data_IF_196733587128
#
_entry.id   IF_196733587128
#
_cell.length_a   1.000
_cell.length_b   1.000
_cell.length_c   1.000
_cell.angle_alpha   90.00
_cell.angle_beta   90.00
_cell.angle_gamma   90.00
#
_symmetry.space_group_name_H-M   'P 1'
#
loop_
_entity.id
_entity.type
_entity.pdbx_description
1 polymer ?
#
# COMPACT_ATOMS: atom_id res chain seq x y z
N UNK A 1 -17.31 -4.32 8.92
CA UNK A 1 -16.88 -3.73 7.52
C UNK A 1 -16.36 -4.96 6.76
N UNK A 2 -16.31 -6.48 7.15
CA UNK A 2 -15.98 -7.43 6.75
C UNK A 2 -17.08 -7.45 5.23
N UNK A 3 -18.22 -7.25 5.28
CA UNK A 3 -19.24 -7.55 4.25
C UNK A 3 -18.61 -6.39 3.08
N UNK A 4 -18.31 -5.16 3.57
CA UNK A 4 -17.98 -4.07 2.15
C UNK A 4 -16.95 -4.42 1.19
N UNK A 5 -15.75 -5.31 1.55
CA UNK A 5 -14.26 -5.99 1.11
C UNK A 5 -14.32 -7.27 1.39
N UNK A 6 -14.78 -8.25 0.59
CA UNK A 6 -14.07 -9.57 0.89
C UNK A 6 -14.14 -10.75 -0.13
N UNK A 7 -13.54 -11.22 0.49
CA UNK A 7 -13.81 -12.62 -0.81
C UNK A 7 -14.38 -13.84 0.05
N UNK A 8 -15.67 -14.55 -0.64
CA UNK A 8 -16.57 -15.08 0.20
C UNK A 8 -16.40 -15.95 0.69
N UNK A 9 -15.71 -17.09 -0.40
CA UNK A 9 -15.21 -18.54 -0.27
C UNK A 9 -13.56 -18.74 0.08
N UNK A 10 -13.50 -19.64 -0.17
CA UNK A 10 -11.54 -20.01 -0.21
C UNK A 10 -10.95 -19.65 0.89
N UNK A 11 -11.75 -19.61 2.29
CA UNK A 11 -11.10 -19.42 3.70
C UNK A 11 -11.91 -20.51 4.71
N UNK A 12 -10.93 -20.46 5.81
CA UNK A 12 -11.92 -21.33 6.96
C UNK A 12 -12.95 -21.93 7.19
N UNK A 13 -13.49 -20.55 7.19
CA UNK A 13 -15.65 -20.40 7.50
C UNK A 13 -16.33 -20.58 6.12
N UNK A 14 -15.50 -21.14 4.94
CA UNK A 14 -16.42 -21.02 4.03
C UNK A 14 -15.27 -21.53 2.87
N UNK A 15 -15.05 -23.15 2.59
CA UNK A 15 -13.94 -23.29 2.18
C UNK A 15 -14.71 -23.28 0.40
N UNK A 16 -13.39 -23.48 -0.65
CA UNK A 16 -13.61 -24.15 -1.56
C UNK A 16 -14.36 -24.73 -2.10
N UNK A 17 -15.38 -24.90 -2.96
CA UNK A 17 -16.40 -26.40 -2.96
C UNK A 17 -16.86 -25.80 -4.63
N UNK A 18 -16.97 -27.42 -5.70
CA UNK A 18 -17.52 -26.92 -6.96
C UNK A 18 -18.67 -25.68 -7.03
N UNK A 19 -19.41 -25.98 -5.87
CA UNK A 19 -20.50 -24.82 -5.71
C UNK A 19 -20.19 -23.73 -5.76
N UNK A 20 -19.71 -23.32 -4.90
CA UNK A 20 -19.10 -21.80 -4.53
C UNK A 20 -18.09 -21.15 -5.90
N UNK A 21 -16.98 -22.41 -6.36
CA UNK A 21 -16.74 -21.74 -7.59
C UNK A 21 -17.69 -21.44 -8.87
N UNK A 22 -18.95 -22.26 -9.08
CA UNK A 22 -19.60 -21.88 -9.75
C UNK A 22 -20.72 -20.83 -9.84
N UNK A 23 -20.47 -20.87 -8.27
CA UNK A 23 -21.46 -19.39 -7.89
C UNK A 23 -19.92 -18.14 -7.53
N UNK A 24 -19.22 -18.19 -8.19
CA UNK A 24 -18.16 -17.10 -8.35
C UNK A 24 -17.85 -16.45 -7.10
N UNK A 25 -17.95 -17.04 -6.00
CA UNK A 25 -17.94 -16.63 -4.65
C UNK A 25 -15.64 -16.75 -4.45
N UNK A 26 -15.34 -16.90 -5.42
CA UNK A 26 -13.65 -16.82 -4.74
C UNK A 26 -13.51 -15.64 -5.13
N UNK A 27 -13.99 -14.87 -6.05
CA UNK A 27 -14.08 -13.41 -6.47
C UNK A 27 -14.02 -12.70 -5.39
N UNK A 28 -13.24 -11.37 -5.51
CA UNK A 28 -13.55 -9.96 -4.49
C UNK A 28 -15.24 -9.65 -4.79
N UNK A 29 -15.43 -9.39 -3.69
CA UNK A 29 -16.44 -8.35 -3.69
C UNK A 29 -16.54 -7.26 -2.80
N UNK A 30 -17.04 -6.03 -3.46
CA UNK A 30 -16.57 -4.89 -2.98
C UNK A 30 -18.07 -3.72 -2.64
N UNK A 31 -18.34 -3.17 -1.74
CA UNK A 31 -18.91 -1.98 -1.88
C UNK A 31 -18.33 -1.19 -2.53
N UNK A 32 -17.83 -0.68 -3.77
CA UNK A 32 -17.03 0.47 -4.11
C UNK A 32 -17.26 1.44 -3.22
N UNK A 33 -18.69 2.17 -3.15
CA UNK A 33 -18.81 3.72 -2.60
C UNK A 33 -18.50 3.39 -1.08
N UNK A 34 -19.07 2.65 -0.54
CA UNK A 34 -18.74 2.43 0.88
C UNK A 34 -17.84 2.33 1.08
N UNK A 35 -16.44 1.65 0.53
CA UNK A 35 -14.86 1.50 0.44
C UNK A 35 -14.35 3.45 0.03
N UNK A 36 -14.80 3.82 -0.37
CA UNK A 36 -14.12 5.13 -0.89
C UNK A 36 -14.36 5.94 0.03
N UNK A 37 -15.87 6.11 0.53
CA UNK A 37 -16.40 6.73 1.32
C UNK A 37 -15.53 6.89 2.68
N UNK A 38 -14.89 5.52 3.20
CA UNK A 38 -14.10 5.34 4.44
C UNK A 38 -12.78 5.46 4.06
N UNK A 39 -12.24 5.05 2.59
CA UNK A 39 -10.78 5.53 2.42
C UNK A 39 -10.75 7.24 2.37
N UNK A 40 -11.73 7.88 2.08
CA UNK A 40 -11.28 8.92 1.87
C UNK A 40 -11.06 9.83 3.09
N UNK A 41 -11.97 9.08 3.83
CA UNK A 41 -11.45 9.50 5.21
C UNK A 41 -10.60 9.33 6.27
N UNK A 42 -10.57 8.01 6.29
CA UNK A 42 -9.19 7.50 7.00
C UNK A 42 -8.20 7.58 6.64
N UNK A 43 -7.82 8.30 5.23
CA UNK A 43 -6.32 7.78 5.13
C UNK A 43 -5.65 9.36 4.99
N UNK A 44 -6.25 10.46 5.15
CA UNK A 44 -5.91 11.38 5.98
C UNK A 44 -6.11 11.68 7.83
N UNK A 45 -6.89 11.16 8.53
CA UNK A 45 -6.80 11.08 9.34
C UNK A 45 -5.55 9.58 10.25
N UNK A 46 -5.96 9.18 9.36
CA UNK A 46 -4.72 8.01 9.99
C UNK A 46 -2.85 8.71 10.11
N UNK A 47 -2.86 9.39 8.78
CA UNK A 47 -1.87 10.53 8.62
C UNK A 47 -1.22 11.14 9.65
N UNK A 48 -2.54 12.15 9.54
CA UNK A 48 -2.37 13.13 10.60
C UNK A 48 -2.10 12.36 12.71
N UNK A 49 -3.02 11.52 12.73
CA UNK A 49 -2.47 10.92 13.76
C UNK A 49 -1.17 10.25 13.81
N UNK A 50 -0.83 9.67 12.95
CA UNK A 50 0.79 9.37 13.14
C UNK A 50 1.69 10.31 12.99
N UNK A 51 1.67 11.46 12.56
CA UNK A 51 2.38 12.77 12.46
C UNK A 51 2.35 13.52 14.06
N UNK A 52 1.12 13.51 14.44
CA UNK A 52 1.24 14.22 15.68
C UNK A 52 1.99 13.24 17.06
N UNK A 53 1.55 11.60 16.74
CA UNK A 53 2.37 10.55 17.61
C UNK A 53 3.99 10.52 17.46
N UNK A 54 4.63 11.03 16.41
CA UNK A 54 5.90 11.07 16.38
C UNK A 54 6.55 12.86 16.51
N UNK A 55 5.39 12.93 16.79
CA UNK A 55 5.93 15.00 17.51
C UNK A 55 6.33 15.70 16.32
N UNK A 56 5.70 15.14 15.16
CA UNK A 56 5.87 15.82 13.99
C UNK A 56 5.23 17.22 13.38
N UNK A 57 5.30 18.19 13.09
CA UNK A 57 4.44 19.21 12.39
C UNK A 57 4.49 18.79 10.86
N UNK A 58 3.07 18.84 10.46
CA UNK A 58 2.80 18.94 8.99
C UNK A 58 3.25 19.55 8.07
N UNK A 59 3.79 20.44 8.28
CA UNK A 59 4.68 21.40 7.62
C UNK A 59 6.36 20.82 7.30
N UNK A 60 6.67 19.41 8.14
CA UNK A 60 7.67 19.12 8.24
C UNK A 60 7.64 17.68 7.37
N UNK A 61 6.65 17.29 7.15
CA UNK A 61 6.60 16.03 5.65
C UNK A 61 6.79 16.30 4.77
N UNK A 62 7.63 15.82 4.67
CA UNK A 62 8.64 15.89 2.83
C UNK A 62 7.80 15.21 1.75
N UNK A 63 6.90 13.77 2.29
CA UNK A 63 6.45 13.37 1.19
C UNK A 63 5.56 12.28 2.15
N UNK A 64 4.48 12.18 0.97
CA UNK A 64 3.13 10.99 1.66
C UNK A 64 2.89 9.77 0.65
N UNK A 65 3.36 8.62 0.92
CA UNK A 65 3.47 7.44 0.13
C UNK A 65 1.80 7.03 0.50
N UNK A 66 0.86 7.03 0.01
CA UNK A 66 -0.34 6.58 0.53
C UNK A 66 -0.17 5.24 -0.51
N UNK A 67 -1.00 4.19 -0.13
CA UNK A 67 -1.56 2.78 -0.52
C UNK A 67 -2.37 3.23 -1.85
N UNK A 68 -2.32 2.92 -3.69
CA UNK A 68 -2.29 3.19 -4.57
C UNK A 68 -3.45 2.61 -5.44
N UNK A 69 -4.89 3.11 -4.19
CA UNK A 69 -6.00 2.41 -4.70
C UNK A 69 -6.53 2.81 -5.88
N UNK A 70 -6.78 3.91 -5.47
CA UNK A 70 -7.39 5.28 -6.66
C UNK A 70 -7.18 6.59 -6.86
N UNK A 71 -6.47 7.24 -7.69
CA UNK A 71 -5.93 8.68 -7.76
C UNK A 71 -7.29 9.37 -6.49
N UNK A 72 -8.22 9.45 -7.25
CA UNK A 72 -9.67 10.53 -6.17
C UNK A 72 -9.58 10.06 -4.93
N UNK A 73 -9.02 9.70 -3.86
CA UNK A 73 -8.76 8.80 -2.42
C UNK A 73 -7.72 9.49 -2.02
N UNK A 74 -6.75 9.93 -2.91
CA UNK A 74 -5.13 10.30 -2.60
C UNK A 74 -5.64 11.82 -2.56
N UNK A 75 -6.49 12.19 -3.96
CA UNK A 75 -6.74 13.67 -4.14
C UNK A 75 -7.59 14.11 -2.79
N UNK A 76 -8.34 13.16 -2.35
CA UNK A 76 -9.40 13.91 -1.10
C UNK A 76 -8.16 13.72 0.24
N UNK A 77 -7.40 12.99 0.28
CA UNK A 77 -6.71 13.05 1.58
C UNK A 77 -5.63 14.09 1.46
N UNK A 78 -5.18 14.60 0.51
CA UNK A 78 -4.58 15.57 0.37
C UNK A 78 -5.03 16.78 0.27
N UNK A 79 -6.49 16.85 -0.19
CA UNK A 79 -7.20 18.78 0.36
C UNK A 79 -7.69 18.17 2.44
N UNK A 80 -7.77 17.06 2.40
CA UNK A 80 -8.77 16.35 4.16
C UNK A 80 -7.15 17.06 4.99
N UNK A 81 -6.05 16.84 4.47
CA UNK A 81 -4.74 17.32 5.22
C UNK A 81 -4.17 18.58 4.95
N UNK A 82 -4.95 19.36 3.99
CA UNK A 82 -4.74 20.90 3.70
C UNK A 82 -2.87 21.00 2.92
N UNK A 83 -2.75 19.97 2.73
CA UNK A 83 -1.23 19.70 2.07
C UNK A 83 -1.87 19.57 0.49
N UNK A 84 -0.63 20.32 -0.58
CA UNK A 84 -0.71 20.17 -1.86
C UNK A 84 -0.07 18.94 -2.35
N UNK A 85 -0.66 18.62 -3.40
CA UNK A 85 -1.00 17.17 -4.27
C UNK A 85 0.29 16.72 -4.10
N UNK A 86 1.34 17.49 -4.97
CA UNK A 86 2.82 17.44 -4.85
C UNK A 86 3.72 16.73 -3.70
N UNK A 87 3.03 16.99 -2.68
CA UNK A 87 3.73 16.00 -1.61
C UNK A 87 2.87 14.61 -1.52
N UNK A 88 2.40 14.09 -2.20
CA UNK A 88 1.82 12.77 -2.36
C UNK A 88 2.39 12.17 -3.46
N UNK A 89 2.73 10.57 -2.97
CA UNK A 89 3.32 9.99 -4.13
C UNK A 89 1.80 9.43 -5.10
N UNK A 90 2.02 9.36 -6.39
CA UNK A 90 0.97 8.59 -7.47
C UNK A 90 1.64 8.60 -8.28
N UNK A 91 1.27 6.90 -8.48
CA UNK A 91 1.41 6.26 -9.44
C UNK A 91 0.31 5.28 -9.78
N UNK A 92 -0.86 5.21 -9.60
CA UNK A 92 -1.70 4.11 -9.82
C UNK A 92 -2.24 3.99 -10.86
N UNK A 93 -1.71 5.59 -12.11
CA UNK A 93 -2.30 5.46 -13.59
C UNK A 93 -0.98 4.72 -14.27
N UNK A 94 -0.04 4.26 -13.99
CA UNK A 94 0.61 3.41 -14.11
C UNK A 94 0.91 1.82 -13.94
N UNK A 95 0.69 2.17 -12.53
CA UNK A 95 0.90 0.23 -11.99
C UNK A 95 -0.94 -0.44 -11.82
N UNK A 96 -1.84 0.60 -11.63
CA UNK A 96 -2.81 -0.10 -10.82
C UNK A 96 -2.91 0.00 -9.63
N UNK A 97 -3.59 -1.06 -9.19
CA UNK A 97 -3.73 -1.20 -7.80
C UNK A 97 -3.21 -2.35 -7.46
N UNK A 98 -1.57 -2.43 -7.38
CA UNK A 98 -0.74 -3.73 -6.72
C UNK A 98 -0.92 -4.18 -5.32
N UNK A 99 -2.22 -3.79 -4.42
CA UNK A 99 -2.43 -4.24 -3.45
C UNK A 99 -1.29 -3.91 -2.30
N UNK A 100 -0.77 -4.62 -1.28
CA UNK A 100 0.12 -4.19 -0.93
C UNK A 100 1.56 -3.58 -1.06
N UNK A 101 1.73 -4.29 -2.42
CA UNK A 101 3.13 -3.66 -2.55
C UNK A 101 2.96 -2.31 -3.80
N UNK A 102 1.96 -1.73 -3.75
CA UNK A 102 1.79 -0.10 -4.27
C UNK A 102 2.43 0.45 -3.34
N UNK A 103 2.78 0.60 -2.27
CA UNK A 103 3.26 1.68 -1.07
C UNK A 103 4.81 1.17 -1.73
N UNK A 104 5.60 0.20 -1.53
CA UNK A 104 6.54 0.02 -2.21
C UNK A 104 7.57 0.71 -3.03
N UNK A 105 6.44 0.18 -4.00
CA UNK A 105 7.01 0.41 -5.36
C UNK A 105 6.81 2.21 -5.48
N UNK A 106 5.77 3.04 -5.41
CA UNK A 106 5.61 4.15 -4.84
C UNK A 106 7.18 4.83 -4.46
N UNK A 107 7.28 4.30 -2.90
CA UNK A 107 8.58 4.89 -2.72
C UNK A 107 9.50 4.48 -3.31
N UNK A 108 9.94 3.47 -4.63
CA UNK A 108 11.49 3.03 -4.97
C UNK A 108 11.07 4.12 -6.06
N UNK A 109 10.42 4.47 -6.82
CA UNK A 109 9.97 5.08 -7.57
C UNK A 109 10.04 6.99 -7.45
N UNK A 110 10.00 7.08 -6.08
CA UNK A 110 9.66 8.42 -5.36
C UNK A 110 11.86 8.77 -4.85
N UNK A 111 12.18 7.37 -4.85
CA UNK A 111 13.41 8.02 -4.64
C UNK A 111 14.28 7.99 -5.53
N UNK A 112 13.79 7.21 -7.21
CA UNK A 112 15.11 7.06 -8.42
C UNK A 112 14.61 8.04 -9.10
N UNK A 113 13.11 9.45 -8.55
CA UNK A 113 13.21 10.57 -9.30
C UNK A 113 13.58 11.77 -8.52
N UNK A 114 14.39 11.20 -7.41
CA UNK A 114 14.87 12.06 -6.53
C UNK A 114 13.83 12.99 -5.55
N UNK A 115 12.21 12.45 -5.74
CA UNK A 115 11.56 13.31 -4.82
C UNK A 115 11.83 12.63 -3.25
N UNK A 116 12.19 11.60 -3.03
CA UNK A 116 12.35 10.89 -1.42
C UNK A 116 13.80 10.77 -1.35
N UNK A 117 14.43 11.86 -0.48
CA UNK A 117 15.93 12.19 0.10
C UNK A 117 16.43 11.52 1.27
N UNK A 118 17.59 11.29 1.36
CA UNK A 118 17.54 10.77 3.07
C UNK A 118 17.54 12.12 4.10
N UNK A 119 16.98 11.87 5.00
CA UNK A 119 16.22 12.13 6.10
C UNK A 119 15.45 12.83 5.80
N UNK A 120 14.46 12.88 4.54
CA UNK A 120 13.31 13.02 4.31
C UNK A 120 11.78 12.35 5.45
N UNK A 121 11.28 13.17 6.17
CA UNK A 121 9.88 12.73 6.96
C UNK A 121 8.98 12.75 6.05
N UNK A 122 9.01 10.91 5.84
CA UNK A 122 8.04 10.53 5.00
C UNK A 122 6.76 9.58 6.24
N UNK A 123 5.40 10.04 5.66
CA UNK A 123 4.17 9.12 6.02
C UNK A 123 4.06 7.87 4.75
N UNK A 124 3.85 6.19 5.15
CA UNK A 124 3.55 5.81 4.61
C UNK A 124 1.77 5.20 5.28
N UNK A 125 0.85 5.26 4.44
CA UNK A 125 -0.38 5.00 4.88
C UNK A 125 -1.15 4.24 4.15
N UNK A 126 -2.15 3.24 4.47
CA UNK A 126 -2.71 2.09 3.46
C UNK A 126 -3.80 1.51 4.62
N UNK A 127 -4.81 1.53 3.39
CA UNK A 127 -6.12 0.80 4.34
C UNK A 127 -6.57 -0.85 3.11
N UNK A 128 -7.17 -1.19 3.90
CA UNK A 128 -7.65 -2.69 3.18
C UNK A 128 -9.03 -3.16 3.63
N UNK A 129 -9.24 -4.57 3.38
CA UNK A 129 -9.98 -5.49 3.72
C UNK A 129 -9.93 -5.28 5.46
N UNK A 130 -11.36 -6.09 5.82
CA UNK A 130 -11.82 -5.65 7.33
C UNK A 130 -12.32 -4.80 7.82
N UNK A 131 -13.01 -3.64 7.02
CA UNK A 131 -11.93 -2.67 6.91
C UNK A 131 -10.38 -1.91 7.99
N UNK A 132 -9.67 -2.52 7.65
CA UNK A 132 -8.92 -2.10 8.22
C UNK A 132 -7.85 -0.82 7.61
N UNK A 133 -6.93 -0.11 8.41
CA UNK A 133 -6.28 0.90 7.93
C UNK A 133 -4.66 1.24 8.74
N UNK A 134 -3.98 1.69 8.53
CA UNK A 134 -2.74 2.48 9.27
C UNK A 134 -1.96 3.33 8.63
N UNK A 135 -1.05 3.68 9.35
CA UNK A 135 -0.11 5.23 9.04
C UNK A 135 1.61 4.58 9.80
N UNK A 136 2.45 5.12 8.65
CA UNK A 136 3.78 4.72 9.79
C UNK A 136 4.36 6.45 9.66
N UNK A 137 4.74 6.88 10.40
CA UNK A 137 6.33 8.17 10.01
C UNK A 137 7.32 7.52 10.22
N UNK A 138 8.53 8.03 8.70
CA UNK A 138 9.66 7.24 8.63
C UNK A 138 10.85 8.00 8.12
N UNK A 139 11.67 8.72 9.10
CA UNK A 139 12.74 9.31 8.74
C UNK A 139 13.47 8.35 7.48
N UNK A 140 13.70 8.79 6.74
CA UNK A 140 14.37 8.31 5.17
C UNK A 140 16.00 8.08 5.44
N UNK A 141 16.32 7.24 5.60
CA UNK A 141 17.98 7.24 6.36
C UNK A 141 18.96 7.22 4.90
N UNK A 142 18.27 6.40 3.96
CA UNK A 142 19.43 6.27 2.98
C UNK A 142 18.18 6.07 1.59
N UNK A 143 18.60 6.49 0.41
CA UNK A 143 18.08 5.74 -0.73
C UNK A 143 18.65 4.23 -1.19
N UNK A 144 17.97 3.59 -1.39
CA UNK A 144 18.61 2.73 -2.22
C UNK A 144 20.01 2.75 -2.66
N UNK A 145 21.20 2.46 -2.45
CA UNK A 145 22.30 2.18 -2.91
C UNK A 145 21.71 1.53 -4.10
N UNK A 146 21.96 2.79 -5.92
CA UNK A 146 21.66 2.68 -7.10
C UNK A 146 22.88 1.31 -7.49
N UNK A 147 23.14 1.02 -6.93
CA UNK A 147 24.57 -0.09 -7.01
C UNK A 147 24.45 -1.49 -6.66
N UNK A 148 23.87 -1.71 -5.80
CA UNK A 148 23.84 -3.39 -5.15
C UNK A 148 22.43 -3.33 -6.11
N UNK A 149 22.53 -4.31 -7.21
CA UNK A 149 22.59 -5.13 -8.47
C UNK A 149 22.11 -6.41 -7.28
N UNK A 150 20.67 -6.65 -6.84
CA UNK A 150 20.06 -7.73 -6.20
C UNK A 150 20.87 -8.67 -6.89
N UNK A 151 21.43 -9.80 -6.65
CA UNK A 151 22.15 -10.55 -7.51
C UNK A 151 20.91 -11.72 -7.42
N UNK A 152 20.41 -11.40 -8.83
CA UNK A 152 18.44 -12.40 -9.14
C UNK A 152 19.41 -13.81 -9.25
N UNK A 153 20.54 -13.63 -9.84
CA UNK A 153 20.78 -14.70 -9.68
C UNK A 153 21.05 -16.08 -8.88
N UNK A 154 21.52 -15.31 -7.84
CA UNK A 154 21.50 -15.69 -6.22
C UNK A 154 20.05 -16.08 -5.95
N UNK A 155 19.55 -15.41 -5.84
CA UNK A 155 18.16 -15.47 -5.56
C UNK A 155 17.03 -17.20 -6.06
N UNK A 156 17.41 -16.67 -7.74
CA UNK A 156 16.97 -18.05 -8.47
C UNK A 156 17.77 -19.23 -8.47
N UNK A 157 19.00 -19.43 -8.22
CA UNK A 157 19.75 -20.38 -7.33
C UNK A 157 18.81 -20.74 -5.81
N UNK A 158 18.97 -20.06 -4.77
CA UNK A 158 18.21 -20.61 -3.93
C UNK A 158 16.76 -20.83 -3.95
N UNK A 159 16.24 -20.29 -4.97
CA UNK A 159 14.57 -20.97 -5.39
C UNK A 159 14.82 -22.09 -5.71
N UNK A 160 15.52 -22.57 -6.62
CA UNK A 160 15.60 -23.84 -7.60
C UNK A 160 16.14 -25.03 -6.21
N UNK A 161 17.35 -24.79 -5.41
CA UNK A 161 17.66 -25.43 -4.15
C UNK A 161 16.73 -25.99 -3.43
N UNK A 162 15.49 -24.72 -3.25
CA UNK A 162 14.30 -25.06 -2.17
C UNK A 162 13.27 -25.85 -3.02
N UNK A 163 13.12 -25.76 -4.04
CA UNK A 163 12.30 -26.38 -5.16
C UNK A 163 12.82 -27.84 -5.32
N UNK A 164 14.16 -28.14 -5.21
CA UNK A 164 14.55 -29.42 -5.48
C UNK A 164 14.27 -29.85 -4.04
N UNK A 165 14.30 -29.51 -2.83
CA UNK A 165 14.21 -30.26 -1.69
C UNK A 165 12.90 -30.24 -1.43
N UNK A 166 12.33 -29.82 -1.89
CA UNK A 166 10.68 -30.21 -1.87
C UNK A 166 9.41 -31.11 -2.67
N UNK A 167 10.97 -31.74 -3.20
CA UNK A 167 10.21 -32.61 -4.45
C UNK A 167 10.54 -34.16 -3.64
N UNK A 168 11.39 -34.15 -2.81
CA UNK A 168 11.46 -35.40 -1.94
C UNK A 168 10.18 -35.99 -0.72
#
# INVERSE_FOLDING_TARGET
GGDLLSVPASGSAMPATAKTIEQGMHFIKMNGREVFRFATRVMARASEEAIEKAEWRLDQVEIIIPHQANKRIIEAAARGLKLPIEKFAINVDKYGNTSTASIPIAAVEMVENGRLKKNDKTVLVGFGAGLTWGAVTVIWKEPFPADKSVNIDFYQFLARIRSFLLRV
#
